data_IF_050559846707
#
_entry.id   IF_050559846707
#
_cell.length_a   1.000
_cell.length_b   1.000
_cell.length_c   1.000
_cell.angle_alpha   90.00
_cell.angle_beta   90.00
_cell.angle_gamma   90.00
#
_symmetry.space_group_name_H-M   'P 1'
#
loop_
_entity.id
_entity.type
_entity.pdbx_description
1 polymer ?
#
# COMPACT_ATOMS: atom_id res chain seq x y z
N UNK A 1 1.32 10.14 12.54
CA UNK A 1 1.64 8.31 12.36
C UNK A 1 2.66 7.65 12.52
N UNK A 2 2.90 7.82 11.05
CA UNK A 2 4.40 7.38 10.98
C UNK A 2 5.57 7.71 11.36
N UNK A 3 5.54 9.30 11.37
CA UNK A 3 6.46 10.08 12.39
C UNK A 3 6.97 9.32 13.71
N UNK A 4 5.79 8.82 14.45
CA UNK A 4 6.40 8.30 15.84
C UNK A 4 7.18 6.97 15.72
N UNK A 5 6.66 6.68 14.14
CA UNK A 5 6.84 5.02 14.03
C UNK A 5 8.45 4.98 13.53
N UNK A 6 8.97 6.53 13.14
CA UNK A 6 10.29 6.79 13.01
C UNK A 6 10.84 7.21 14.08
N UNK A 7 10.26 7.88 15.18
CA UNK A 7 11.09 8.73 16.02
C UNK A 7 11.80 7.35 17.10
N UNK A 8 9.92 5.90 17.52
CA UNK A 8 10.59 4.93 17.91
C UNK A 8 11.94 4.45 17.52
N UNK A 9 11.74 3.98 16.45
CA UNK A 9 12.67 3.34 15.27
C UNK A 9 14.46 3.90 15.89
N UNK A 10 14.20 5.35 15.57
CA UNK A 10 15.37 5.93 15.81
C UNK A 10 15.68 5.43 17.41
N UNK A 11 14.80 5.92 18.06
CA UNK A 11 15.24 6.13 19.73
C UNK A 11 16.25 4.80 20.02
N UNK A 12 14.93 3.42 19.65
CA UNK A 12 15.67 2.08 19.58
C UNK A 12 17.14 1.84 19.39
N UNK A 13 17.22 2.33 18.34
CA UNK A 13 18.38 2.17 17.71
C UNK A 13 19.85 3.21 18.33
N UNK A 14 19.47 4.08 19.26
CA UNK A 14 20.37 4.97 19.95
C UNK A 14 20.71 5.72 18.79
N UNK A 15 19.92 6.61 17.53
CA UNK A 15 19.88 7.54 16.67
C UNK A 15 19.71 9.21 17.59
N UNK A 16 20.17 10.13 17.38
CA UNK A 16 19.66 11.35 17.59
C UNK A 16 18.17 12.21 16.39
N UNK A 17 17.78 12.23 16.47
CA UNK A 17 16.16 12.42 15.93
C UNK A 17 16.36 13.82 15.40
N UNK A 18 17.10 15.11 16.05
CA UNK A 18 17.67 16.33 15.59
C UNK A 18 18.53 16.31 14.31
N UNK A 19 19.29 15.27 14.39
CA UNK A 19 20.36 15.16 13.54
C UNK A 19 20.54 14.34 11.77
N UNK A 20 19.21 15.20 11.01
CA UNK A 20 19.15 14.35 9.66
C UNK A 20 20.11 14.66 8.45
N UNK A 21 20.00 13.94 7.67
CA UNK A 21 21.45 14.35 6.61
C UNK A 21 20.69 14.92 5.25
N UNK A 22 18.99 15.20 4.89
CA UNK A 22 18.43 16.03 4.02
C UNK A 22 17.57 17.22 4.17
N UNK A 23 17.11 17.12 5.24
CA UNK A 23 15.84 18.21 5.66
C UNK A 23 16.60 18.66 6.58
N UNK A 24 17.09 20.21 6.57
CA UNK A 24 17.54 21.31 7.12
C UNK A 24 16.65 21.92 8.29
N UNK A 25 16.79 21.87 9.70
CA UNK A 25 15.50 22.12 10.20
C UNK A 25 16.10 23.18 11.31
N UNK A 26 15.29 24.03 11.97
CA UNK A 26 15.64 24.67 13.08
C UNK A 26 15.82 23.07 14.13
N UNK A 27 16.76 23.62 15.39
CA UNK A 27 17.37 22.63 16.30
C UNK A 27 15.84 21.62 16.96
N UNK A 28 14.86 21.98 17.19
CA UNK A 28 14.08 21.73 18.35
C UNK A 28 13.32 20.81 17.02
N UNK A 29 13.66 20.23 16.00
CA UNK A 29 13.29 19.47 14.85
C UNK A 29 13.41 18.00 14.78
N UNK A 30 12.66 17.23 14.68
CA UNK A 30 13.19 16.23 14.14
C UNK A 30 13.73 15.80 12.93
N UNK A 31 14.89 16.21 12.74
CA UNK A 31 15.16 16.56 10.97
C UNK A 31 15.16 14.86 10.64
N UNK A 32 15.93 14.14 11.35
CA UNK A 32 16.52 12.68 10.91
C UNK A 32 15.30 12.03 10.81
N UNK A 33 13.86 12.19 11.76
CA UNK A 33 12.56 11.43 11.64
C UNK A 33 11.87 12.31 10.09
N UNK A 34 12.24 12.82 10.00
CA UNK A 34 11.82 13.79 8.31
C UNK A 34 12.69 12.74 7.14
N UNK A 35 13.77 12.86 7.37
CA UNK A 35 14.58 11.62 6.10
C UNK A 35 13.98 10.52 6.18
N UNK A 36 13.79 9.72 7.24
CA UNK A 36 13.74 8.64 7.38
C UNK A 36 12.05 8.42 7.40
N UNK A 37 10.93 8.90 7.53
CA UNK A 37 9.59 9.58 6.81
C UNK A 37 9.60 9.25 5.13
N UNK A 38 10.66 9.78 4.18
CA UNK A 38 11.11 9.56 2.91
C UNK A 38 10.90 8.50 2.05
N UNK A 39 11.43 7.20 2.59
CA UNK A 39 11.24 5.87 2.12
C UNK A 39 9.86 5.05 2.46
N UNK A 40 9.11 5.57 3.51
CA UNK A 40 7.76 4.89 3.64
C UNK A 40 6.33 6.05 3.77
N UNK A 41 6.77 6.62 3.38
CA UNK A 41 5.73 7.70 2.82
C UNK A 41 4.45 7.07 2.42
N UNK A 42 4.96 6.05 1.48
CA UNK A 42 3.71 5.45 0.38
C UNK A 42 3.33 4.87 1.34
N UNK A 43 3.12 4.08 2.49
CA UNK A 43 2.64 3.63 3.29
C UNK A 43 1.53 4.18 3.73
N UNK A 44 1.32 5.72 3.95
CA UNK A 44 0.24 6.74 4.43
C UNK A 44 -0.34 6.89 3.18
N UNK A 45 -0.01 7.28 1.92
CA UNK A 45 -0.98 7.49 0.79
C UNK A 45 -1.29 6.15 0.30
N UNK A 46 -0.99 4.51 0.58
CA UNK A 46 -1.76 3.53 0.04
C UNK A 46 -3.11 3.51 1.29
N UNK A 47 -2.92 3.98 2.43
CA UNK A 47 -4.09 4.27 3.49
C UNK A 47 -5.35 5.27 3.17
N UNK A 48 -4.53 5.91 2.64
CA UNK A 48 -5.39 7.18 2.41
C UNK A 48 -6.31 6.76 0.87
N UNK A 49 -5.36 6.25 -0.08
CA UNK A 49 -6.37 5.50 -1.07
C UNK A 49 -7.16 4.30 -0.78
N UNK A 50 -6.88 3.74 0.01
CA UNK A 50 -7.50 2.64 0.43
C UNK A 50 -9.18 3.09 1.20
N UNK A 51 -8.97 4.27 2.04
CA UNK A 51 -10.39 4.81 2.37
C UNK A 51 -11.11 5.69 1.86
N UNK A 52 -10.24 6.01 0.45
CA UNK A 52 -11.58 7.12 -0.83
C UNK A 52 -11.94 5.72 -1.43
N UNK A 53 -11.09 4.90 -1.75
CA UNK A 53 -11.54 3.67 -2.65
C UNK A 53 -12.73 3.06 -1.98
N UNK A 54 -12.98 2.51 -0.84
CA UNK A 54 -13.91 2.23 0.22
C UNK A 54 -14.96 2.99 0.21
N UNK A 55 -14.49 3.83 -0.34
CA UNK A 55 -15.58 4.94 0.72
C UNK A 55 -16.21 5.28 1.88
N UNK A 56 -14.98 4.55 2.76
CA UNK A 56 -14.80 4.84 4.22
C UNK A 56 -15.36 6.46 5.21
N UNK A 57 -14.56 6.90 4.51
CA UNK A 57 -14.88 8.45 4.67
C UNK A 57 -15.96 8.95 4.19
N UNK A 58 -16.59 9.81 5.33
CA UNK A 58 -18.03 10.79 4.71
C UNK A 58 -17.26 12.50 5.80
N UNK A 59 -18.67 13.14 4.94
CA UNK A 59 -18.42 15.09 5.17
C UNK A 59 -18.91 14.46 6.92
N UNK A 60 -19.30 14.09 7.59
CA UNK A 60 -19.58 13.62 9.03
C UNK A 60 -18.43 13.75 9.77
N UNK A 61 -17.37 12.98 9.16
CA UNK A 61 -16.04 12.61 9.96
C UNK A 61 -15.09 13.91 9.59
N UNK A 62 -15.69 15.04 9.28
CA UNK A 62 -14.45 16.17 9.28
C UNK A 62 -15.26 17.38 9.93
N UNK A 63 -14.45 18.34 10.73
CA UNK A 63 -15.21 20.10 10.89
C UNK A 63 -14.42 20.74 10.03
N UNK A 64 -15.19 21.29 9.68
CA UNK A 64 -14.41 22.78 9.22
C UNK A 64 -14.83 23.81 10.23
N UNK A 65 -13.33 24.70 10.39
CA UNK A 65 -12.75 25.47 11.54
C UNK A 65 -12.91 26.88 10.70
N UNK A 66 -13.47 28.15 11.88
CA UNK A 66 -13.76 29.13 11.29
C UNK A 66 -13.19 29.90 9.66
N UNK A 67 -11.82 29.30 10.18
CA UNK A 67 -10.78 29.70 8.72
C UNK A 67 -10.76 28.89 7.86
N UNK A 68 -12.15 27.94 7.62
CA UNK A 68 -12.45 27.41 6.57
C UNK A 68 -11.33 25.82 6.44
N UNK A 69 -10.36 25.58 7.03
CA UNK A 69 -9.85 24.63 7.10
C UNK A 69 -10.51 23.42 7.77
N UNK A 70 -9.77 22.39 7.32
CA UNK A 70 -10.16 20.82 7.72
C UNK A 70 -10.00 20.36 8.47
N UNK A 71 -10.58 19.75 9.76
CA UNK A 71 -9.58 18.68 10.76
C UNK A 71 -11.14 17.43 10.86
N UNK A 72 -10.28 16.57 11.14
CA UNK A 72 -10.76 14.99 11.50
C UNK A 72 -11.57 15.26 12.54
N UNK A 73 -12.35 14.73 12.69
CA UNK A 73 -13.45 13.91 14.31
C UNK A 73 -13.33 13.19 14.48
N UNK A 74 -13.41 12.75 15.86
CA UNK A 74 -12.75 10.95 16.63
C UNK A 74 -12.98 10.46 15.57
N UNK A 75 -14.38 9.88 15.00
CA UNK A 75 -15.17 9.27 14.19
C UNK A 75 -13.94 8.86 12.40
N UNK A 76 -13.57 9.91 11.77
CA UNK A 76 -12.57 9.81 11.37
C UNK A 76 -11.00 9.50 11.47
N UNK A 77 -10.67 10.26 12.64
CA UNK A 77 -9.28 10.25 13.05
C UNK A 77 -9.27 8.08 13.29
N UNK A 78 -10.43 7.62 13.94
CA UNK A 78 -10.20 6.25 14.23
C UNK A 78 -10.14 5.48 12.58
N UNK A 79 -11.18 5.82 12.11
CA UNK A 79 -10.69 5.06 10.86
C UNK A 79 -9.58 4.97 9.80
N UNK A 80 -8.82 6.52 10.10
CA UNK A 80 -7.39 6.59 9.48
C UNK A 80 -6.34 6.02 10.38
N UNK A 81 -6.57 5.90 11.50
CA UNK A 81 -5.56 4.89 12.64
C UNK A 81 -5.66 3.53 12.34
N UNK A 82 -7.29 3.34 11.86
CA UNK A 82 -7.25 1.75 11.86
C UNK A 82 -7.02 0.93 10.33
N UNK A 83 -6.53 2.11 9.10
CA UNK A 83 -6.44 1.42 7.87
C UNK A 83 -4.77 2.17 7.74
N UNK A 84 -4.14 2.55 8.26
CA UNK A 84 -2.67 3.04 8.20
C UNK A 84 -1.96 1.53 9.78
N UNK A 85 -2.52 0.93 10.92
CA UNK A 85 -2.25 -0.01 11.46
C UNK A 85 -2.31 -1.24 10.47
N UNK A 86 -3.45 -1.08 9.99
CA UNK A 86 -3.69 -2.41 8.68
C UNK A 86 -2.72 -2.35 7.65
N UNK A 87 -2.29 -1.53 7.28
CA UNK A 87 -1.11 -0.84 6.07
C UNK A 87 0.20 -1.44 6.57
N UNK A 88 0.57 -1.09 7.76
CA UNK A 88 2.04 -0.92 8.62
C UNK A 88 1.98 -2.75 8.67
N UNK A 89 1.02 -3.54 9.18
CA UNK A 89 0.86 -4.87 9.78
C UNK A 89 0.66 -5.84 8.16
N UNK A 90 0.66 -5.29 6.87
CA UNK A 90 1.05 -6.21 5.91
C UNK A 90 2.61 -6.50 6.00
N UNK A 91 2.65 -7.38 5.47
CA UNK A 91 3.71 -8.49 4.80
C UNK A 91 4.60 -8.16 4.19
N UNK A 92 5.80 -8.30 3.90
CA UNK A 92 6.90 -8.04 3.17
C UNK A 92 8.07 -9.14 3.12
N UNK A 93 8.69 -9.66 2.10
CA UNK A 93 9.69 -10.84 2.45
C UNK A 93 10.86 -9.61 2.24
N UNK A 94 11.80 -9.34 3.27
CA UNK A 94 12.58 -8.83 3.57
C UNK A 94 14.22 -9.74 4.03
N UNK A 95 14.85 -10.34 3.08
CA UNK A 95 16.20 -10.86 4.02
C UNK A 95 16.35 -11.75 4.01
N UNK A 96 15.04 -12.70 3.54
CA UNK A 96 14.61 -14.37 3.21
C UNK A 96 13.54 -14.48 4.97
N UNK A 97 12.81 -13.49 5.50
CA UNK A 97 11.68 -13.40 6.21
C UNK A 97 10.80 -12.51 5.59
N UNK A 98 9.58 -13.38 6.24
CA UNK A 98 8.22 -12.45 6.02
C UNK A 98 7.76 -11.85 7.55
N UNK A 99 7.99 -10.20 7.27
CA UNK A 99 8.20 -9.32 8.07
C UNK A 99 7.43 -8.23 7.69
N UNK A 100 6.53 -7.44 8.49
CA UNK A 100 5.66 -6.38 8.99
C UNK A 100 6.22 -5.50 8.48
N UNK A 101 5.63 -4.48 7.68
CA UNK A 101 6.11 -2.43 7.25
C UNK A 101 6.37 -1.89 8.88
N UNK A 102 6.13 -2.21 9.77
CA UNK A 102 6.43 -1.82 10.76
C UNK A 102 7.51 -2.41 11.72
N UNK A 103 8.22 -3.38 11.08
CA UNK A 103 9.38 -3.93 11.38
C UNK A 103 10.29 -3.63 10.43
N UNK A 104 10.26 -3.62 9.47
CA UNK A 104 11.15 -3.25 8.20
C UNK A 104 11.41 -1.66 8.40
N UNK A 105 10.38 -1.07 8.98
CA UNK A 105 10.94 0.67 9.18
C UNK A 105 11.94 0.41 10.35
N UNK A 106 11.64 -0.41 11.19
CA UNK A 106 12.78 -0.48 12.14
C UNK A 106 14.11 -0.84 12.08
N UNK A 107 13.63 -2.18 10.94
CA UNK A 107 15.22 -2.86 10.06
C UNK A 107 16.02 -2.11 9.44
N UNK A 108 14.95 -0.90 8.94
CA UNK A 108 15.89 0.08 8.41
C UNK A 108 16.98 1.25 8.91
N UNK A 109 16.13 1.77 9.91
CA UNK A 109 16.69 2.66 10.70
C UNK A 109 17.93 1.90 11.61
N UNK A 110 17.87 0.92 11.79
CA UNK A 110 19.10 -0.17 12.34
C UNK A 110 20.11 -0.50 11.31
N UNK A 111 19.64 -0.61 9.97
CA UNK A 111 20.63 -0.58 8.77
C UNK A 111 21.80 0.73 8.67
N UNK A 112 20.78 1.92 8.87
CA UNK A 112 21.39 3.07 8.87
C UNK A 112 22.47 3.03 9.82
N UNK A 113 21.71 2.89 11.00
CA UNK A 113 23.32 3.16 12.40
C UNK A 113 24.11 2.63 12.03
N UNK A 114 23.90 1.10 11.56
CA UNK A 114 25.31 -0.05 11.23
C UNK A 114 25.92 0.67 10.31
N UNK A 115 25.42 1.41 9.16
CA UNK A 115 26.38 2.16 8.29
C UNK A 115 27.10 3.35 8.72
N UNK A 116 26.71 3.67 9.52
CA UNK A 116 27.24 5.12 10.30
C UNK A 116 28.68 4.49 11.46
N UNK A 117 27.95 3.69 11.67
CA UNK A 117 29.06 3.13 12.59
C UNK A 117 30.29 2.06 11.91
N UNK A 118 30.01 2.00 10.60
CA UNK A 118 31.41 1.33 9.60
C UNK A 118 30.58 -0.22 9.35
N UNK A 119 29.73 -1.26 10.68
CA UNK A 119 29.44 -2.46 10.74
C UNK A 119 28.80 -2.53 9.53
N UNK A 120 28.34 -2.46 8.70
CA UNK A 120 27.95 -2.12 7.54
C UNK A 120 28.34 -1.39 5.96
N UNK A 121 28.71 -2.02 5.14
CA UNK A 121 29.14 -0.80 4.21
C UNK A 121 28.27 -0.43 3.45
N UNK A 122 27.37 -0.86 2.94
CA UNK A 122 26.11 -0.44 2.23
C UNK A 122 24.75 0.00 2.64
N UNK A 123 24.40 1.25 2.64
CA UNK A 123 23.50 1.46 2.55
C UNK A 123 22.13 1.47 1.56
N UNK A 124 20.81 0.98 1.85
CA UNK A 124 19.88 0.83 0.54
C UNK A 124 18.63 1.15 1.35
N UNK A 125 17.85 2.22 1.08
CA UNK A 125 16.15 2.07 1.18
C UNK A 125 14.95 1.66 0.30
N UNK A 126 15.88 1.62 -0.91
CA UNK A 126 14.58 0.69 -2.12
C UNK A 126 14.71 -0.49 -1.74
N UNK A 127 14.96 -1.48 -1.42
CA UNK A 127 14.50 -2.83 -0.97
C UNK A 127 14.15 -2.79 0.12
N UNK A 128 13.25 -3.62 1.46
CA UNK A 128 12.35 -4.40 -0.28
C UNK A 128 11.27 -3.39 -0.61
N UNK A 129 11.26 -3.64 -2.18
CA UNK A 129 9.98 -2.87 -2.84
C UNK A 129 8.87 -3.07 -2.41
N UNK A 130 7.41 -2.20 -2.90
CA UNK A 130 6.60 -2.72 -2.28
C UNK A 130 5.76 -2.82 -3.85
N UNK A 131 5.35 -4.17 -3.76
CA UNK A 131 4.47 -4.69 -4.77
C UNK A 131 3.02 -4.47 -4.68
N UNK A 132 2.62 -3.37 -5.81
CA UNK A 132 1.12 -3.52 -5.86
C UNK A 132 0.70 -4.72 -6.58
N UNK A 133 -0.16 -5.20 -5.82
CA UNK A 133 -0.89 -6.79 -5.94
C UNK A 133 -2.28 -6.04 -6.75
N UNK A 134 -2.51 -5.85 -7.47
CA UNK A 134 -4.09 -5.37 -7.91
C UNK A 134 -4.40 -6.23 -9.11
N UNK A 135 -5.80 -6.87 -8.68
CA UNK A 135 -6.43 -7.73 -9.35
C UNK A 135 -7.57 -7.20 -10.48
N UNK A 136 -7.64 -5.71 -10.20
CA UNK A 136 -8.74 -4.56 -10.84
C UNK A 136 -8.21 -3.90 -11.96
N UNK A 137 -7.22 -4.11 -11.87
CA UNK A 137 -5.74 -3.28 -13.09
C UNK A 137 -7.03 -2.79 -14.48
N UNK A 138 -6.89 -1.77 -14.89
CA UNK A 138 -7.84 -1.56 -16.38
C UNK A 138 -7.06 -2.69 -17.47
N UNK A 139 -5.97 -3.36 -17.28
CA UNK A 139 -5.73 -4.00 -18.34
C UNK A 139 -6.78 -5.40 -17.75
N UNK A 140 -6.98 -5.83 -16.39
CA UNK A 140 -8.39 -6.79 -16.28
C UNK A 140 -9.21 -6.48 -16.64
N UNK A 141 -10.01 -5.74 -16.11
CA UNK A 141 -10.93 -5.31 -16.61
C UNK A 141 -11.07 -5.13 -18.33
N UNK A 142 -10.67 -4.76 -19.06
CA UNK A 142 -10.29 -5.08 -20.27
C UNK A 142 -10.15 -6.18 -20.39
N UNK A 143 -9.29 -7.13 -20.11
CA UNK A 143 -9.73 -8.69 -20.36
C UNK A 143 -11.02 -9.38 -20.02
N UNK A 144 -11.53 -8.90 -18.89
CA UNK A 144 -13.08 -9.23 -18.42
C UNK A 144 -14.03 -9.04 -19.61
N UNK A 145 -13.89 -7.76 -20.17
CA UNK A 145 -15.33 -7.10 -20.84
C UNK A 145 -14.84 -7.73 -22.44
N UNK A 146 -13.99 -7.95 -22.81
CA UNK A 146 -13.56 -8.93 -24.38
C UNK A 146 -14.04 -10.34 -23.77
N UNK A 147 -14.29 -11.24 -22.90
CA UNK A 147 -14.02 -12.40 -23.05
C UNK A 147 -15.54 -12.54 -23.61
N UNK A 148 -15.64 -13.33 -24.91
CA UNK A 148 -17.14 -13.86 -25.46
C UNK A 148 -17.57 -15.11 -24.56
N UNK A 149 -18.96 -14.52 -24.16
CA UNK A 149 -19.44 -15.79 -23.81
C UNK A 149 -19.81 -17.53 -24.26
N UNK A 150 -19.91 -17.24 -25.52
CA UNK A 150 -19.17 -18.49 -26.13
C UNK A 150 -18.08 -19.39 -26.15
N UNK A 151 -16.78 -18.28 -26.15
CA UNK A 151 -15.64 -18.84 -25.59
C UNK A 151 -15.35 -19.63 -24.16
N UNK A 152 -15.86 -18.70 -23.38
CA UNK A 152 -15.97 -19.12 -21.59
C UNK A 152 -16.51 -20.25 -21.46
N UNK A 153 -17.76 -20.73 -22.27
CA UNK A 153 -18.42 -21.44 -21.98
C UNK A 153 -18.22 -22.99 -22.60
N UNK A 154 -17.06 -22.89 -23.44
CA UNK A 154 -16.20 -23.60 -24.30
C UNK A 154 -15.29 -24.45 -23.52
N UNK A 155 -14.87 -23.68 -22.08
CA UNK A 155 -13.68 -24.35 -21.37
C UNK A 155 -14.99 -24.37 -19.73
N UNK A 156 -15.93 -25.07 -20.09
CA UNK A 156 -16.76 -25.36 -19.39
C UNK A 156 -17.17 -24.65 -17.71
N UNK A 157 -17.24 -23.14 -18.05
CA UNK A 157 -16.96 -22.05 -17.12
C UNK A 157 -18.56 -21.01 -17.35
N UNK A 158 -19.44 -21.13 -15.85
CA UNK A 158 -20.48 -20.76 -15.70
C UNK A 158 -20.84 -19.52 -16.47
N UNK A 159 -21.72 -19.49 -17.36
CA UNK A 159 -22.53 -17.44 -18.11
C UNK A 159 -22.43 -16.85 -17.04
N UNK A 160 -22.71 -16.99 -15.87
CA UNK A 160 -23.19 -16.39 -14.61
C UNK A 160 -22.51 -15.42 -14.19
N UNK A 161 -21.32 -16.66 -14.15
CA UNK A 161 -19.71 -15.95 -13.11
C UNK A 161 -19.36 -15.05 -14.41
N UNK A 162 -19.01 -14.83 -15.73
CA UNK A 162 -18.86 -13.89 -16.58
C UNK A 162 -19.50 -12.80 -16.54
N UNK A 163 -20.61 -13.12 -16.31
CA UNK A 163 -21.87 -11.55 -16.25
C UNK A 163 -21.42 -11.33 -15.01
N UNK A 164 -21.52 -11.47 -13.80
CA UNK A 164 -21.32 -10.88 -12.74
C UNK A 164 -19.11 -10.27 -12.90
N UNK A 165 -18.57 -10.81 -13.41
CA UNK A 165 -17.44 -10.06 -13.50
C UNK A 165 -17.19 -9.14 -14.28
N UNK A 166 -17.74 -9.38 -15.64
CA UNK A 166 -18.20 -8.05 -16.63
C UNK A 166 -18.84 -6.86 -16.27
N UNK A 167 -20.10 -6.79 -15.27
CA UNK A 167 -20.97 -5.84 -14.08
C UNK A 167 -19.79 -5.61 -12.93
N UNK A 168 -19.09 -6.09 -12.88
CA UNK A 168 -17.80 -5.49 -11.63
C UNK A 168 -16.70 -4.81 -12.48
N UNK A 169 -16.14 -5.17 -13.87
CA UNK A 169 -15.31 -4.45 -14.57
C UNK A 169 -15.82 -3.13 -15.34
N UNK A 170 -16.96 -3.04 -15.28
CA UNK A 170 -17.80 -2.21 -16.30
C UNK A 170 -17.55 -0.78 -14.78
N UNK A 171 -17.77 -1.14 -13.70
CA UNK A 171 -18.16 -0.26 -12.77
C UNK A 171 -16.66 -0.08 -12.39
N UNK A 172 -16.62 1.55 -11.95
CA UNK A 172 -15.28 2.13 -11.73
C UNK A 172 -14.98 2.08 -9.84
N UNK A 173 -15.84 0.93 -9.13
CA UNK A 173 -15.87 0.58 -8.21
C UNK A 173 -14.16 -0.76 -8.15
N UNK A 174 -13.12 -0.96 -7.06
CA UNK A 174 -12.29 -1.65 -6.91
C UNK A 174 -13.60 -3.18 -7.14
N UNK A 175 -12.98 -4.46 -7.64
CA UNK A 175 -13.06 -5.85 -6.94
C UNK A 175 -12.29 -6.70 -6.42
N UNK A 176 -12.05 -7.65 -6.42
CA UNK A 176 -12.09 -8.90 -6.18
C UNK A 176 -12.54 -10.05 -7.23
N UNK A 177 -11.05 -10.62 -7.06
CA UNK A 177 -11.47 -12.10 -8.43
C UNK A 177 -10.50 -12.85 -7.14
N UNK A 178 -11.23 -13.55 -6.92
CA UNK A 178 -10.60 -15.25 -6.14
C UNK A 178 -9.87 -16.14 -6.61
N UNK A 179 -8.44 -16.34 -6.27
CA UNK A 179 -7.62 -17.36 -6.91
C UNK A 179 -8.25 -17.82 -8.10
N UNK A 180 -8.97 -18.47 -8.14
CA UNK A 180 -9.79 -20.33 -9.13
C UNK A 180 -10.47 -19.05 -10.28
N UNK A 181 -11.18 -18.46 -9.70
CA UNK A 181 -11.58 -17.07 -11.41
C UNK A 181 -10.46 -16.16 -12.09
N UNK A 182 -9.64 -15.92 -11.07
CA UNK A 182 -8.64 -15.36 -11.83
C UNK A 182 -7.47 -16.16 -12.58
N UNK A 183 -7.61 -17.61 -12.08
CA UNK A 183 -7.09 -19.02 -12.97
C UNK A 183 -7.71 -19.17 -14.41
N UNK A 184 -9.15 -18.83 -14.29
CA UNK A 184 -9.60 -18.71 -15.22
C UNK A 184 -9.75 -17.47 -16.61
N UNK A 185 -9.51 -16.85 -16.02
CA UNK A 185 -9.30 -15.29 -16.91
C UNK A 185 -7.91 -15.22 -17.79
N UNK A 186 -6.93 -16.31 -17.11
CA UNK A 186 -5.59 -16.28 -17.22
C UNK A 186 -5.70 -17.08 -18.43
N UNK A 187 -6.31 -18.51 -18.21
CA UNK A 187 -6.68 -19.27 -18.92
C UNK A 187 -6.62 -19.41 -20.45
N UNK A 188 -8.00 -18.26 -20.30
CA UNK A 188 -8.46 -17.58 -21.77
C UNK A 188 -7.49 -16.64 -22.54
N UNK A 189 -6.79 -16.04 -21.73
CA UNK A 189 -5.72 -15.39 -22.59
C UNK A 189 -4.40 -16.35 -23.47
N UNK A 190 -4.51 -17.93 -22.95
CA UNK A 190 -3.45 -18.26 -22.96
C UNK A 190 -4.05 -19.24 -24.22
N UNK A 191 -5.25 -19.45 -24.31
CA UNK A 191 -5.99 -19.93 -25.59
C UNK A 191 -6.03 -18.95 -26.32
N UNK A 192 -6.39 -17.99 -26.09
CA UNK A 192 -6.65 -16.64 -27.54
C UNK A 192 -5.30 -16.17 -28.29
N UNK A 193 -4.05 -16.66 -27.09
CA UNK A 193 -2.44 -16.58 -27.88
C UNK A 193 -2.30 -17.22 -28.66
N UNK A 194 -2.70 -18.68 -28.22
CA UNK A 194 -2.26 -19.83 -29.12
C UNK A 194 -2.89 -20.00 -30.47
N UNK A 195 -4.58 -19.79 -30.45
CA UNK A 195 -5.05 -19.10 -31.79
C UNK A 195 -4.12 -17.99 -32.94
N UNK A 196 -3.85 -17.37 -32.33
CA UNK A 196 -2.41 -16.36 -33.76
C UNK A 196 -1.40 -16.88 -34.07
#
# INVERSE_FOLDING_TARGET
MLEEYCLRAINSVGLDAHVGFLHEMTPSKNSLAYDLQEPFRFLVDLAVISLIESVAMESKDFIRTENYNLRLKPTGARKIVNEFSSMLNKKVSYQGKESTWSYVIFLKVRELAHYLTSRKEKLDFVKPEYEIERIDSYDIRQKILNIFYVDWKKLGFSKGTLHYMKQNAKSDKPFTLNAYVLDRVNKWEELVSSQK
#
